data_IF_416943116699
#
_entry.id   IF_416943116699
#
_cell.length_a   1.000
_cell.length_b   1.000
_cell.length_c   1.000
_cell.angle_alpha   90.00
_cell.angle_beta   90.00
_cell.angle_gamma   90.00
#
_symmetry.space_group_name_H-M   'P 1'
#
loop_
_entity.id
_entity.type
_entity.pdbx_description
1 polymer ?
#
# COMPACT_ATOMS: atom_id res chain seq x y z
N UNK A 1 -14.60 6.87 24.03
CA UNK A 1 -15.39 5.68 23.73
C UNK A 1 -14.48 5.33 22.14
N UNK A 2 -14.05 4.05 22.09
CA UNK A 2 -13.04 3.39 21.72
C UNK A 2 -13.70 2.67 20.44
N UNK A 3 -13.74 3.40 19.01
CA UNK A 3 -14.37 3.21 17.89
C UNK A 3 -13.00 2.40 17.07
N UNK A 4 -12.71 1.21 17.76
CA UNK A 4 -11.81 0.03 16.90
C UNK A 4 -12.66 -0.25 15.57
N UNK A 5 -12.08 0.56 15.01
CA UNK A 5 -12.61 0.32 13.46
C UNK A 5 -11.84 -1.38 13.07
N UNK A 6 -12.75 -2.14 13.39
CA UNK A 6 -12.48 -3.97 13.20
C UNK A 6 -13.05 -3.79 11.38
N UNK A 7 -12.44 -3.24 10.69
CA UNK A 7 -13.03 -3.85 9.16
C UNK A 7 -12.77 -5.28 9.33
N UNK A 8 -13.73 -5.81 8.77
CA UNK A 8 -13.73 -7.53 8.61
C UNK A 8 -13.14 -7.73 7.44
N UNK A 9 -11.75 -7.40 7.18
CA UNK A 9 -10.90 -7.56 5.90
C UNK A 9 -10.46 -9.12 5.80
N UNK A 10 -10.97 -9.89 6.24
CA UNK A 10 -10.72 -11.72 6.25
C UNK A 10 -11.89 -12.24 5.18
N UNK A 11 -13.10 -11.53 4.80
CA UNK A 11 -14.30 -11.91 4.14
C UNK A 11 -13.85 -11.22 2.36
N UNK A 12 -13.40 -9.84 2.55
CA UNK A 12 -13.01 -9.31 1.25
C UNK A 12 -12.01 -9.94 0.21
N UNK A 13 -10.84 -10.52 0.73
CA UNK A 13 -9.85 -10.58 0.39
C UNK A 13 -9.67 -11.80 -0.76
N UNK A 14 -10.69 -12.82 -0.54
CA UNK A 14 -10.86 -13.95 -1.51
C UNK A 14 -11.00 -13.62 -3.48
N UNK A 15 -12.01 -12.18 -3.35
CA UNK A 15 -13.09 -11.81 -3.88
C UNK A 15 -11.73 -10.83 -4.53
N UNK A 16 -11.21 -10.31 -3.97
CA UNK A 16 -10.60 -9.15 -4.67
C UNK A 16 -9.15 -9.96 -5.48
N UNK A 17 -8.91 -10.53 -4.76
CA UNK A 17 -7.36 -10.73 -5.62
C UNK A 17 -7.50 -11.81 -6.99
N UNK A 18 -8.63 -12.03 -6.78
CA UNK A 18 -9.12 -12.83 -8.24
C UNK A 18 -9.51 -11.79 -8.99
N UNK A 19 -10.54 -10.91 -8.54
CA UNK A 19 -11.09 -9.56 -9.29
C UNK A 19 -9.97 -8.97 -10.09
N UNK A 20 -9.08 -8.43 -9.26
CA UNK A 20 -8.20 -7.63 -9.48
C UNK A 20 -6.91 -8.32 -10.37
N UNK A 21 -6.48 -9.63 -9.98
CA UNK A 21 -6.07 -10.12 -11.20
C UNK A 21 -6.25 -10.85 -12.77
N UNK A 22 -8.04 -10.57 -12.80
CA UNK A 22 -8.60 -10.97 -13.67
C UNK A 22 -8.68 -9.63 -14.85
N UNK A 23 -9.21 -8.74 -14.17
CA UNK A 23 -9.33 -7.22 -14.44
C UNK A 23 -7.92 -6.65 -15.11
N UNK A 24 -7.23 -6.84 -14.27
CA UNK A 24 -5.83 -5.73 -14.32
C UNK A 24 -4.65 -6.89 -14.42
N UNK A 25 -4.69 -8.42 -14.15
CA UNK A 25 -3.08 -9.22 -14.57
C UNK A 25 -2.43 -8.93 -13.51
N UNK A 26 -0.80 -9.01 -14.22
CA UNK A 26 0.40 -8.63 -13.55
C UNK A 26 0.57 -6.94 -13.52
N UNK A 27 -0.26 -6.39 -13.98
CA UNK A 27 -0.20 -4.71 -14.07
C UNK A 27 -0.17 -4.11 -12.59
N UNK A 28 -1.08 -4.78 -11.96
CA UNK A 28 -0.96 -4.22 -10.46
C UNK A 28 0.58 -4.00 -9.57
N UNK A 29 0.77 -5.71 -10.04
CA UNK A 29 2.12 -6.03 -8.86
C UNK A 29 3.14 -5.41 -9.72
N UNK A 30 3.07 -5.16 -11.05
CA UNK A 30 4.23 -4.41 -11.56
C UNK A 30 4.07 -2.46 -11.46
N UNK A 31 3.02 -2.17 -11.17
CA UNK A 31 3.20 -1.08 -10.84
C UNK A 31 3.75 -0.79 -9.45
N UNK A 32 3.51 -1.68 -8.62
CA UNK A 32 4.15 -1.67 -7.04
C UNK A 32 5.67 -1.72 -7.46
N UNK A 33 6.25 -2.32 -8.38
CA UNK A 33 7.83 -2.60 -8.09
C UNK A 33 8.83 -1.11 -8.91
N UNK A 34 7.11 -0.15 -8.93
CA UNK A 34 8.34 1.02 -10.11
C UNK A 34 9.34 1.56 -9.54
N UNK A 35 9.11 2.03 -8.05
CA UNK A 35 10.47 2.82 -7.34
C UNK A 35 10.84 2.21 -6.30
N UNK A 36 11.12 0.65 -6.64
CA UNK A 36 11.87 -0.11 -5.17
C UNK A 36 13.13 0.22 -5.86
N UNK A 37 13.72 0.42 -7.28
CA UNK A 37 15.23 1.07 -6.94
C UNK A 37 15.59 1.95 -6.21
N UNK A 38 15.38 2.80 -5.63
CA UNK A 38 15.47 3.85 -4.53
C UNK A 38 15.66 3.18 -2.70
N UNK A 39 15.48 1.85 -3.05
CA UNK A 39 15.60 1.50 -1.55
C UNK A 39 17.10 0.71 -2.29
N UNK A 40 17.94 1.84 -0.81
CA UNK A 40 19.14 1.42 -0.57
C UNK A 40 19.52 -0.25 -0.06
N UNK A 41 20.78 -1.04 -0.25
CA UNK A 41 21.37 -2.37 0.50
C UNK A 41 21.38 -1.59 1.87
N UNK A 42 20.68 -2.70 3.26
CA UNK A 42 20.60 -2.24 4.61
C UNK A 42 19.42 -1.41 4.66
N UNK A 43 18.95 -0.77 3.88
CA UNK A 43 17.83 -0.12 4.18
C UNK A 43 16.76 -0.75 5.28
N UNK A 44 15.95 0.18 5.74
CA UNK A 44 14.64 -0.50 6.94
C UNK A 44 13.49 0.35 5.92
N UNK A 45 12.73 -0.94 5.74
CA UNK A 45 11.50 -0.72 5.27
C UNK A 45 10.16 -1.36 5.80
N UNK A 46 9.47 -0.41 6.00
CA UNK A 46 7.54 -0.88 6.18
C UNK A 46 7.11 -0.92 4.99
N UNK A 47 6.51 -2.41 4.91
CA UNK A 47 5.40 -2.17 4.04
C UNK A 47 3.75 -2.60 4.77
N UNK A 48 3.13 -1.51 4.50
CA UNK A 48 1.95 -1.58 5.15
C UNK A 48 1.00 -1.61 4.10
N UNK A 49 0.21 -2.91 4.32
CA UNK A 49 -1.08 -3.71 3.81
C UNK A 49 -0.61 -4.16 2.35
N UNK A 50 0.69 -4.70 2.45
CA UNK A 50 1.15 -5.45 1.43
C UNK A 50 0.74 -6.91 0.83
N UNK A 51 -0.61 -6.98 1.38
CA UNK A 51 -1.31 -8.09 0.90
C UNK A 51 -0.80 -10.12 0.74
N UNK A 52 -1.00 -10.62 0.00
CA UNK A 52 -0.43 -11.48 -0.41
C UNK A 52 1.08 -11.90 -0.39
N UNK A 53 2.03 -10.52 -0.58
CA UNK A 53 3.16 -10.81 -0.59
C UNK A 53 3.79 -11.16 -1.60
N UNK A 54 3.03 -10.32 -3.09
CA UNK A 54 3.82 -10.41 -4.46
C UNK A 54 4.63 -9.21 -4.63
N UNK A 55 4.92 -8.06 -4.19
CA UNK A 55 5.82 -7.25 -3.67
C UNK A 55 7.16 -7.80 -3.24
N UNK A 56 7.23 -8.93 -2.33
CA UNK A 56 8.25 -9.60 -1.51
C UNK A 56 9.49 -9.98 -2.54
N UNK A 57 9.71 -10.55 -3.47
CA UNK A 57 10.88 -10.99 -4.35
C UNK A 57 11.34 -9.71 -4.84
N UNK A 58 10.36 -8.58 -5.43
CA UNK A 58 11.26 -7.82 -6.27
C UNK A 58 11.83 -6.44 -4.83
N UNK A 59 11.43 -6.61 -3.87
CA UNK A 59 11.53 -6.06 -2.61
C UNK A 59 12.92 -6.30 -1.84
N UNK A 60 13.09 -7.82 -1.85
CA UNK A 60 14.22 -8.70 -1.38
C UNK A 60 15.35 -8.75 -2.22
N UNK A 61 15.31 -8.57 -3.31
CA UNK A 61 16.00 -8.78 -4.78
C UNK A 61 17.04 -6.80 -4.55
N UNK A 62 16.10 -6.22 -3.65
CA UNK A 62 16.77 -4.67 -2.82
C UNK A 62 18.13 -5.11 -1.91
N UNK A 63 18.04 -6.14 -1.40
CA UNK A 63 18.80 -6.48 0.31
C UNK A 63 18.60 -5.44 1.17
N UNK A 64 17.35 -5.37 1.63
CA UNK A 64 16.91 -4.44 2.70
C UNK A 64 17.83 -5.03 3.99
N UNK A 65 18.06 -4.19 4.98
CA UNK A 65 18.57 -4.62 5.90
C UNK A 65 17.52 -5.38 7.12
N UNK A 66 16.54 -4.40 7.13
CA UNK A 66 14.76 -5.02 7.72
C UNK A 66 13.79 -5.22 6.71
N UNK A 67 12.60 -6.03 6.85
CA UNK A 67 11.55 -5.41 7.03
C UNK A 67 10.73 -5.70 7.22
N UNK A 68 9.36 -4.72 7.84
CA UNK A 68 8.47 -4.72 8.57
C UNK A 68 7.37 -5.12 7.79
N UNK A 69 6.79 -5.95 7.85
CA UNK A 69 5.55 -6.63 7.06
C UNK A 69 4.05 -6.15 8.04
N UNK A 70 3.54 -5.37 7.19
CA UNK A 70 1.90 -4.87 8.30
C UNK A 70 1.32 -5.14 7.82
N UNK A 71 0.14 -6.20 7.89
CA UNK A 71 -1.14 -5.89 7.06
C UNK A 71 -2.34 -6.67 8.25
N UNK A 72 -3.25 -6.24 8.44
CA UNK A 72 -4.60 -6.36 8.90
C UNK A 72 -4.97 -7.55 8.66
N UNK A 73 -5.25 -8.24 7.70
CA UNK A 73 -5.70 -9.53 7.24
C UNK A 73 -4.65 -10.59 7.71
N UNK A 74 -4.81 -11.42 8.97
CA UNK A 74 -4.41 -12.86 9.60
C UNK A 74 -4.15 -13.95 7.66
N UNK A 75 -4.97 -13.95 7.34
CA UNK A 75 -4.94 -14.12 5.84
C UNK A 75 -4.12 -14.29 5.12
N UNK A 76 -4.05 -13.06 4.75
CA UNK A 76 -3.01 -12.36 3.73
C UNK A 76 -2.06 -12.37 4.35
N UNK A 77 -1.29 -12.30 5.40
CA UNK A 77 0.05 -12.06 6.20
C UNK A 77 0.33 -13.74 6.26
N UNK A 78 -0.35 -14.77 6.41
CA UNK A 78 -0.34 -16.29 6.22
C UNK A 78 -0.23 -16.77 4.95
N UNK A 79 -0.65 -16.18 4.08
CA UNK A 79 -0.15 -16.43 2.42
C UNK A 79 0.78 -15.69 2.15
N UNK A 80 1.51 -14.40 2.44
CA UNK A 80 2.57 -13.88 2.60
C UNK A 80 3.95 -14.41 3.08
N UNK A 81 3.99 -15.29 3.91
CA UNK A 81 4.75 -15.91 4.99
C UNK A 81 5.00 -17.45 3.80
N UNK A 82 3.80 -17.85 3.97
CA UNK A 82 3.79 -18.95 2.43
C UNK A 82 4.55 -18.74 1.50
N UNK A 83 4.28 -17.70 0.73
CA UNK A 83 5.08 -17.41 -0.35
C UNK A 83 6.51 -17.18 -0.32
N UNK A 84 6.80 -16.64 1.17
CA UNK A 84 8.75 -16.27 0.82
C UNK A 84 9.03 -17.74 1.04
N UNK A 85 8.23 -18.84 1.70
CA UNK A 85 9.17 -20.42 1.57
C UNK A 85 8.64 -21.03 0.36
N UNK A 86 8.19 -21.20 -0.81
CA UNK A 86 7.48 -21.26 -1.53
C UNK A 86 8.04 -20.98 -3.00
N UNK A 87 8.34 -19.38 -3.19
CA UNK A 87 9.27 -19.08 -3.32
C UNK A 87 10.84 -19.02 -3.13
N UNK A 88 11.35 -19.44 -1.80
CA UNK A 88 12.73 -19.39 -1.54
C UNK A 88 13.29 -18.23 -1.84
N UNK A 89 12.14 -16.85 -1.13
CA UNK A 89 12.86 -15.76 -0.98
C UNK A 89 13.95 -15.20 -0.27
N UNK A 90 14.69 -14.70 -0.66
CA UNK A 90 16.52 -14.44 0.36
C UNK A 90 15.89 -13.06 1.40
N UNK A 91 16.43 -13.13 2.19
CA UNK A 91 16.56 -12.32 3.88
C UNK A 91 15.31 -12.59 4.66
N UNK A 92 15.14 -11.82 5.79
CA UNK A 92 14.26 -11.85 6.78
C UNK A 92 13.14 -10.60 6.53
N UNK A 93 11.81 -11.05 7.01
CA UNK A 93 10.87 -9.93 6.76
C UNK A 93 10.04 -10.94 8.13
N UNK A 94 9.78 -9.61 9.31
CA UNK A 94 9.38 -9.29 10.11
C UNK A 94 7.92 -9.05 9.64
N UNK A 95 6.77 -10.86 10.15
CA UNK A 95 5.00 -10.28 9.73
C UNK A 95 4.38 -10.08 10.87
N UNK A 96 3.52 -8.98 10.79
CA UNK A 96 3.02 -8.49 11.73
C UNK A 96 1.62 -7.90 11.34
N UNK A 97 0.86 -8.76 12.16
CA UNK A 97 -0.69 -8.90 11.71
C UNK A 97 -1.10 -7.38 12.66
N UNK A 98 -0.98 -6.46 11.76
CA UNK A 98 -1.72 -5.14 12.39
C UNK A 98 -2.03 -4.15 11.67
N UNK A 99 -2.08 -2.45 11.74
CA UNK A 99 -2.47 -1.56 11.06
C UNK A 99 -1.55 -0.20 11.71
N UNK A 100 -1.35 0.88 10.71
CA UNK A 100 -0.58 2.27 11.59
C UNK A 100 -0.70 2.52 12.42
N UNK A 101 -1.60 2.17 13.57
CA UNK A 101 -1.68 2.32 14.93
C UNK A 101 -0.89 1.25 15.38
N UNK A 102 -0.50 0.12 14.80
CA UNK A 102 -0.19 -0.35 15.77
C UNK A 102 1.77 -0.40 15.66
N UNK A 103 1.99 1.23 14.96
CA UNK A 103 3.45 1.25 15.06
C UNK A 103 3.94 1.83 16.48
N UNK A 104 4.91 1.32 16.83
CA UNK A 104 5.48 1.89 18.07
C UNK A 104 6.47 3.67 17.57
N UNK A 105 6.22 4.24 18.52
CA UNK A 105 7.01 5.55 18.82
C UNK A 105 8.09 5.67 18.32
N UNK A 106 9.05 4.04 18.50
CA UNK A 106 10.53 4.28 18.55
C UNK A 106 10.58 3.10 16.73
N UNK A 107 9.96 3.27 15.98
CA UNK A 107 9.80 3.10 15.07
C UNK A 107 10.40 3.89 13.62
N UNK A 108 11.58 3.45 13.02
CA UNK A 108 12.12 4.47 11.87
C UNK A 108 12.13 3.81 10.69
N UNK A 109 12.03 3.85 9.73
CA UNK A 109 12.35 3.47 8.39
C UNK A 109 12.60 4.53 7.46
N UNK A 110 13.82 3.87 6.39
CA UNK A 110 14.28 4.75 5.47
C UNK A 110 13.30 4.62 4.34
N UNK A 111 12.51 3.24 4.25
CA UNK A 111 11.72 3.72 2.95
C UNK A 111 10.29 3.09 3.95
N UNK A 112 9.17 3.50 3.36
CA UNK A 112 7.91 3.21 3.44
C UNK A 112 7.15 2.86 2.05
N UNK A 113 6.90 2.08 2.09
CA UNK A 113 5.78 1.38 1.01
C UNK A 113 4.36 0.72 0.98
N UNK A 114 3.25 1.83 0.50
CA UNK A 114 2.20 1.87 0.31
C UNK A 114 1.48 1.56 -0.71
N UNK A 115 0.91 -0.11 -0.81
CA UNK A 115 0.56 -0.38 -2.18
C UNK A 115 -0.63 -0.74 -1.76
N UNK A 116 -1.90 -0.20 -3.01
CA UNK A 116 -3.45 -0.04 -2.61
C UNK A 116 -3.97 0.13 -1.54
N UNK A 117 -3.27 1.05 -0.55
CA UNK A 117 -3.74 1.26 0.91
C UNK A 117 -4.83 2.28 0.98
N UNK A 118 -4.51 3.62 0.09
CA UNK A 118 -5.04 4.91 0.83
C UNK A 118 -6.56 5.00 0.20
N UNK A 119 -6.62 4.67 -1.03
CA UNK A 119 -7.79 4.52 -1.76
C UNK A 119 -8.87 4.11 -0.76
N UNK A 120 -8.74 2.94 0.02
CA UNK A 120 -9.25 1.80 0.89
C UNK A 120 -10.30 3.02 2.15
N UNK A 121 -9.53 4.15 2.19
CA UNK A 121 -9.93 4.67 3.93
C UNK A 121 -10.45 6.50 3.05
N UNK A 122 -11.46 6.92 4.00
CA UNK A 122 -11.76 8.09 3.63
C UNK A 122 -10.94 9.01 4.11
N UNK A 123 -10.55 10.39 3.31
CA UNK A 123 -10.29 11.83 3.39
C UNK A 123 -9.46 12.08 4.51
N UNK A 124 -10.41 12.20 5.44
CA UNK A 124 -9.95 12.67 6.96
C UNK A 124 -9.53 11.36 7.40
N UNK A 125 -9.58 10.10 7.47
CA UNK A 125 -8.87 9.17 7.88
C UNK A 125 -7.37 9.11 8.05
N UNK A 126 -7.42 9.40 6.08
CA UNK A 126 -5.53 9.42 5.38
C UNK A 126 -5.18 10.60 5.83
N UNK A 127 -5.80 11.51 6.48
CA UNK A 127 -5.27 13.10 6.83
C UNK A 127 -4.81 13.15 8.31
N UNK A 128 -6.06 12.73 9.00
CA UNK A 128 -5.90 13.05 10.33
C UNK A 128 -5.37 12.11 11.48
N UNK A 129 -5.17 10.46 10.45
CA UNK A 129 -4.59 9.71 10.98
C UNK A 129 -3.26 8.49 10.55
N UNK A 130 -3.47 8.12 9.25
CA UNK A 130 -2.63 7.67 8.67
C UNK A 130 -0.98 8.60 8.57
N UNK A 131 -1.35 9.91 7.63
CA UNK A 131 -0.23 10.31 7.21
C UNK A 131 0.66 11.04 8.24
N UNK A 132 0.13 11.39 9.39
CA UNK A 132 1.02 11.05 10.70
C UNK A 132 1.94 10.30 11.43
N UNK A 133 0.90 9.70 11.17
CA UNK A 133 1.79 8.14 12.23
C UNK A 133 3.14 7.77 11.16
N UNK A 134 2.61 7.78 9.49
CA UNK A 134 4.03 6.91 8.31
C UNK A 134 4.68 8.33 8.64
N UNK A 135 4.59 9.37 8.73
CA UNK A 135 5.57 10.68 7.97
C UNK A 135 6.40 10.80 10.26
N UNK A 136 5.42 10.54 10.80
CA UNK A 136 6.34 10.19 12.09
C UNK A 136 7.26 8.97 12.09
N UNK A 137 6.92 7.96 11.74
CA UNK A 137 7.42 6.71 11.53
C UNK A 137 8.96 6.42 10.42
N UNK A 138 9.18 8.12 9.57
CA UNK A 138 10.53 7.97 8.68
C UNK A 138 11.33 8.37 9.53
N UNK A 139 12.53 8.28 9.06
CA UNK A 139 13.69 8.71 8.89
C UNK A 139 14.19 10.08 8.84
N UNK A 140 14.29 10.86 9.33
CA UNK A 140 14.84 12.24 8.33
C UNK A 140 15.28 12.17 6.63
N UNK A 141 14.63 12.94 6.11
CA UNK A 141 15.06 12.18 4.74
C UNK A 141 14.44 11.17 3.85
N UNK A 142 14.26 9.93 4.39
CA UNK A 142 13.63 9.14 4.38
C UNK A 142 12.61 9.26 3.13
N UNK A 143 11.74 8.19 2.39
CA UNK A 143 11.20 8.38 1.65
C UNK A 143 9.29 7.49 1.31
N UNK A 144 8.60 7.51 1.08
CA UNK A 144 7.01 6.74 0.85
C UNK A 144 6.94 6.51 -0.34
N UNK A 145 6.72 5.18 -1.23
CA UNK A 145 6.28 4.63 -2.03
C UNK A 145 4.79 4.62 -2.15
N UNK A 146 4.13 4.69 -2.93
CA UNK A 146 2.60 5.30 -2.95
C UNK A 146 2.64 4.23 -4.29
N UNK A 147 1.81 3.16 -4.20
CA UNK A 147 1.15 2.60 -6.02
C UNK A 147 -0.36 2.54 -5.66
N UNK A 148 -0.80 3.92 -6.00
CA UNK A 148 -2.86 3.79 -5.69
C UNK A 148 -3.49 3.85 -7.15
N UNK A 149 -4.54 4.02 -6.68
CA UNK A 149 -5.77 4.27 -8.37
C UNK A 149 -5.91 5.50 -7.65
N UNK A 150 -6.07 6.39 -9.25
CA UNK A 150 -6.08 7.67 -9.40
C UNK A 150 -7.31 8.18 -10.38
N UNK A 151 -7.93 9.26 -10.27
CA UNK A 151 -8.92 9.44 -11.20
C UNK A 151 -8.17 9.89 -12.70
N UNK A 152 -9.47 9.28 -13.32
CA UNK A 152 -9.47 9.48 -15.11
C UNK A 152 -10.20 9.93 -15.65
N UNK A 153 -10.11 10.92 -16.68
CA UNK A 153 -10.69 11.36 -17.74
C UNK A 153 -11.70 10.24 -18.77
N UNK A 154 -11.10 9.12 -18.91
CA UNK A 154 -11.47 8.12 -19.86
C UNK A 154 -12.75 7.60 -19.86
N UNK A 155 -14.16 7.56 -20.31
CA UNK A 155 -14.88 6.92 -20.01
C UNK A 155 -15.26 5.47 -19.33
N UNK A 156 -14.62 5.18 -20.07
CA UNK A 156 -14.37 3.39 -20.02
C UNK A 156 -13.97 3.13 -18.79
N UNK A 157 -12.47 4.18 -18.03
CA UNK A 157 -11.98 3.93 -17.15
C UNK A 157 -12.47 4.16 -15.84
N UNK A 158 -13.35 5.52 -15.96
CA UNK A 158 -14.22 5.99 -15.06
C UNK A 158 -15.47 4.72 -14.60
N UNK A 159 -16.13 3.99 -15.79
CA UNK A 159 -17.04 3.09 -16.01
C UNK A 159 -16.33 1.97 -14.64
N UNK A 160 -15.06 1.21 -15.49
CA UNK A 160 -14.42 0.52 -14.65
C UNK A 160 -14.51 0.22 -13.10
N UNK A 161 -13.82 2.05 -12.37
CA UNK A 161 -13.38 2.20 -11.52
C UNK A 161 -14.80 2.09 -10.94
N UNK A 162 -15.44 2.94 -11.22
CA UNK A 162 -16.97 2.85 -10.62
C UNK A 162 -17.52 1.57 -10.26
N UNK A 163 -17.61 0.36 -11.49
CA UNK A 163 -17.58 -1.07 -10.72
C UNK A 163 -17.28 -1.50 -9.73
N UNK A 164 -15.53 -1.29 -9.79
CA UNK A 164 -15.40 -1.91 -8.73
C UNK A 164 -15.42 -1.24 -7.50
N UNK A 165 -15.33 0.14 -7.30
CA UNK A 165 -16.12 0.73 -6.19
C UNK A 165 -17.48 0.46 -5.66
N UNK A 166 -18.55 0.04 -6.28
CA UNK A 166 -20.06 -0.26 -5.94
C UNK A 166 -19.72 -2.17 -5.80
N UNK A 167 -18.72 -2.68 -6.44
CA UNK A 167 -18.85 -3.87 -6.29
C UNK A 167 -18.17 -4.07 -4.70
N UNK A 168 -16.86 -3.48 -4.45
CA UNK A 168 -16.53 -3.29 -3.43
C UNK A 168 -17.22 -2.66 -1.85
N UNK A 169 -18.10 -1.93 -2.21
CA UNK A 169 -18.92 -1.43 -1.37
C UNK A 169 -20.20 -2.47 -0.85
N UNK A 170 -20.60 -3.31 -2.04
CA UNK A 170 -21.80 -4.55 -1.39
C UNK A 170 -20.80 -4.94 -0.83
N UNK A 171 -19.51 -5.99 -1.09
CA UNK A 171 -19.13 -7.11 -0.96
C UNK A 171 -18.11 -7.28 0.70
N UNK A 172 -17.65 -5.83 0.38
CA UNK A 172 -16.07 -5.67 1.28
C UNK A 172 -16.52 -4.22 2.46
N UNK A 173 -18.14 -3.63 2.42
CA UNK A 173 -18.10 -2.68 3.09
C UNK A 173 -17.40 -1.17 3.29
N UNK A 174 -16.34 -1.02 2.34
CA UNK A 174 -15.31 -0.24 1.93
C UNK A 174 -15.71 1.01 2.77
N UNK A 175 -15.57 1.98 3.07
CA UNK A 175 -15.78 3.71 3.56
C UNK A 175 -15.90 4.27 2.49
N UNK A 176 -14.68 3.96 1.45
CA UNK A 176 -14.54 5.04 0.12
C UNK A 176 -15.81 5.09 -0.60
N UNK A 177 -16.50 5.78 -1.32
CA UNK A 177 -17.75 6.14 -1.79
C UNK A 177 -16.69 6.64 -3.48
N UNK A 178 -15.59 7.41 -2.94
CA UNK A 178 -15.08 7.82 -4.71
C UNK A 178 -13.43 7.68 -4.70
N UNK A 179 -13.18 7.99 -5.75
CA UNK A 179 -11.29 7.76 -5.67
C UNK A 179 -10.31 9.45 -4.67
N UNK A 180 -10.08 8.93 -3.78
CA UNK A 180 -9.49 9.97 -2.96
C UNK A 180 -8.40 10.89 -3.50
N UNK A 181 -8.55 11.78 -3.99
CA UNK A 181 -6.68 12.64 -4.37
C UNK A 181 -6.20 12.62 -2.85
N UNK A 182 -4.96 11.48 -3.20
CA UNK A 182 -4.09 11.50 -1.89
C UNK A 182 -2.83 11.88 -2.50
N UNK A 183 -2.92 12.19 -3.46
CA UNK A 183 -1.65 13.28 -4.00
C UNK A 183 -2.15 14.39 -3.44
N UNK A 184 -2.58 15.39 -2.77
CA UNK A 184 -3.21 16.30 -2.57
C UNK A 184 -2.76 16.37 -1.36
N UNK A 185 -3.44 15.23 -0.32
CA UNK A 185 -3.17 15.41 0.97
C UNK A 185 -2.23 15.16 1.32
N UNK A 186 -0.95 14.29 0.28
CA UNK A 186 0.59 14.18 0.77
C UNK A 186 1.25 15.74 0.98
N UNK A 187 0.32 16.66 -0.73
CA UNK A 187 1.17 18.04 -0.68
C UNK A 187 1.04 18.98 0.57
N UNK A 188 -0.05 18.63 1.60
CA UNK A 188 -0.31 19.51 2.92
C UNK A 188 0.66 19.06 3.77
N UNK A 189 1.42 18.03 3.58
CA UNK A 189 2.20 17.29 4.51
C UNK A 189 3.93 17.78 4.22
N UNK A 190 5.12 17.30 5.09
CA UNK A 190 6.00 17.34 4.98
C UNK A 190 6.85 16.63 3.92
N UNK A 191 6.09 15.96 3.33
CA UNK A 191 6.58 15.10 1.96
C UNK A 191 6.84 15.93 0.69
N UNK A 192 7.74 16.04 -0.19
CA UNK A 192 7.67 16.47 -1.56
C UNK A 192 7.87 15.23 -2.31
N UNK A 193 6.95 15.45 -3.39
CA UNK A 193 7.33 14.18 -4.60
C UNK A 193 8.40 13.95 -5.38
N UNK A 194 9.22 13.56 -5.39
CA UNK A 194 10.17 13.29 -5.83
C UNK A 194 10.13 12.37 -7.63
N UNK A 195 9.00 11.33 -7.45
CA UNK A 195 8.47 10.85 -8.57
C UNK A 195 7.64 10.40 -8.93
N UNK A 196 7.04 10.69 -10.54
CA UNK A 196 5.60 10.27 -10.43
C UNK A 196 5.95 9.16 -12.09
N UNK A 197 5.49 8.09 -11.91
CA UNK A 197 4.83 7.15 -13.25
C UNK A 197 3.38 7.01 -13.37
N UNK A 198 2.66 6.95 -14.49
CA UNK A 198 1.31 6.40 -14.91
C UNK A 198 1.25 4.97 -14.64
N UNK A 199 0.52 3.90 -14.68
CA UNK A 199 0.52 2.65 -14.37
C UNK A 199 -0.75 2.36 -15.00
N UNK A 200 -1.26 0.86 -15.36
CA UNK A 200 -2.13 0.44 -15.74
C UNK A 200 -3.56 1.47 -16.49
N UNK A 201 -2.88 1.78 -17.92
CA UNK A 201 -3.07 2.76 -18.78
C UNK A 201 -3.75 4.18 -18.17
N UNK A 202 -3.25 4.13 -16.40
CA UNK A 202 -3.12 6.27 -16.28
C UNK A 202 -4.36 5.80 -15.49
N UNK A 203 -4.85 4.54 -14.72
CA UNK A 203 -5.89 4.61 -13.68
C UNK A 203 -4.94 4.39 -12.02
N UNK A 204 -3.49 4.24 -12.01
CA UNK A 204 -2.66 3.78 -11.14
C UNK A 204 -1.38 5.18 -11.32
N UNK A 205 -1.64 5.61 -10.36
CA UNK A 205 -0.36 6.59 -10.07
C UNK A 205 1.13 5.23 -8.92
N UNK A 206 1.97 5.73 -9.80
CA UNK A 206 3.23 4.82 -8.82
C UNK A 206 4.18 5.89 -8.87
N UNK A 207 4.33 6.71 -7.18
CA UNK A 207 5.07 7.65 -7.12
C UNK A 207 5.93 7.57 -5.98
N UNK A 208 7.37 8.41 -5.72
CA UNK A 208 8.08 8.56 -4.36
C UNK A 208 7.97 9.86 -4.18
N UNK A 209 7.95 9.79 -2.61
CA UNK A 209 7.52 11.20 -1.67
C UNK A 209 8.72 10.77 -0.57
N UNK A 210 9.54 11.86 -0.62
CA UNK A 210 10.87 12.40 0.02
C UNK A 210 10.47 13.67 1.27
N UNK A 211 10.68 12.70 2.65
CA UNK A 211 10.02 13.55 3.51
C UNK A 211 11.47 15.04 4.11
N UNK A 212 11.12 16.03 3.79
CA UNK A 212 11.82 17.43 3.86
C UNK A 212 11.72 17.73 5.48
#
# INVERSE_FOLDING_TARGET
MNHSFRFNFDAVTPVYDALSRLVFGRRLERAQTVWLGQISSGASVLVLGGGTGSLLGPLLARQPGRVLFLEASGQMLARAGRRMIQEQLPGQVDFQRGTEQDLQLTDQFDIIILPFVLDLFAEATVRDHMLPKLTGALQPGGTVLITDFVRTDRPWQRALLQLMIWFFRLTAHIETRQLLNWQRLLADTRLSRTGQAPQVWGMVSAESWRLT
#
